data_IF_648208140447
#
_entry.id   IF_648208140447
#
_cell.length_a   1.000
_cell.length_b   1.000
_cell.length_c   1.000
_cell.angle_alpha   90.00
_cell.angle_beta   90.00
_cell.angle_gamma   90.00
#
_symmetry.space_group_name_H-M   'P 1'
#
loop_
_entity.id
_entity.type
_entity.pdbx_description
1 polymer ?
#
# COMPACT_ATOMS: atom_id res chain seq x y z
N UNK A 1 -6.78 -2.37 15.31
CA UNK A 1 -8.02 -2.62 15.79
C UNK A 1 -9.37 -2.17 15.03
N UNK A 2 -9.19 -1.43 13.95
CA UNK A 2 -10.37 -0.85 13.01
C UNK A 2 -10.15 -2.02 12.00
N UNK A 3 -9.02 -1.93 11.17
CA UNK A 3 -8.72 -3.54 10.28
C UNK A 3 -9.75 -4.87 10.44
N UNK A 4 -9.16 -5.43 12.05
CA UNK A 4 -9.59 -6.43 12.23
C UNK A 4 -11.36 -6.38 12.61
N UNK A 5 -11.77 -4.91 13.38
CA UNK A 5 -13.26 -5.16 13.18
C UNK A 5 -13.85 -5.35 12.07
N UNK A 6 -13.16 -4.60 10.91
CA UNK A 6 -13.94 -4.43 9.19
C UNK A 6 -14.06 -5.55 9.17
N UNK A 7 -12.75 -6.62 8.91
CA UNK A 7 -12.82 -8.08 8.86
C UNK A 7 -13.74 -9.02 9.60
N UNK A 8 -14.07 -8.69 10.70
CA UNK A 8 -14.86 -9.42 11.65
C UNK A 8 -15.92 -9.35 10.99
N UNK A 9 -16.62 -8.07 10.97
CA UNK A 9 -18.13 -7.91 10.25
C UNK A 9 -18.38 -8.26 9.25
N UNK A 10 -17.01 -8.07 7.92
CA UNK A 10 -17.19 -9.00 6.79
C UNK A 10 -17.15 -10.41 6.99
N UNK A 11 -16.50 -10.65 7.64
CA UNK A 11 -16.92 -12.44 7.66
C UNK A 11 -17.84 -12.80 8.42
N UNK A 12 -18.41 -11.96 9.22
CA UNK A 12 -19.77 -12.28 9.59
C UNK A 12 -20.93 -12.18 9.18
N UNK A 13 -20.99 -10.88 7.67
CA UNK A 13 -22.01 -11.00 6.89
C UNK A 13 -22.12 -11.83 5.56
N UNK A 14 -20.50 -11.98 5.23
CA UNK A 14 -20.41 -12.91 3.69
C UNK A 14 -20.41 -14.04 4.25
N UNK A 15 -20.03 -14.30 5.69
CA UNK A 15 -19.31 -15.83 5.91
C UNK A 15 -18.33 -16.57 5.36
N UNK A 16 -17.84 -17.47 5.81
CA UNK A 16 -16.34 -18.21 5.51
C UNK A 16 -15.48 -18.72 4.19
N UNK A 17 -16.86 -19.15 3.29
CA UNK A 17 -16.73 -19.46 2.14
C UNK A 17 -16.68 -18.28 1.08
N UNK A 18 -17.90 -17.52 0.96
CA UNK A 18 -17.67 -16.49 0.09
C UNK A 18 -17.10 -14.97 0.55
N UNK A 19 -16.79 -15.32 1.84
CA UNK A 19 -15.07 -14.15 2.10
C UNK A 19 -13.91 -14.59 1.57
N UNK A 20 -13.23 -15.76 1.46
CA UNK A 20 -12.39 -16.58 0.66
C UNK A 20 -12.60 -16.17 -0.77
N UNK A 21 -13.36 -16.77 -1.41
CA UNK A 21 -13.57 -16.67 -2.34
C UNK A 21 -13.81 -14.89 -3.39
N UNK A 22 -13.65 -14.07 -2.52
CA UNK A 22 -14.11 -12.62 -2.76
C UNK A 22 -13.18 -11.80 -3.32
N UNK A 23 -12.85 -11.36 -3.88
CA UNK A 23 -11.39 -10.73 -4.58
C UNK A 23 -11.75 -9.10 -3.47
N UNK A 24 -12.43 -8.68 -3.05
CA UNK A 24 -12.89 -7.61 -2.28
C UNK A 24 -14.36 -7.35 -1.44
N UNK A 25 -14.25 -8.35 -0.42
CA UNK A 25 -15.17 -8.48 0.64
C UNK A 25 -15.60 -7.21 0.89
N UNK A 26 -14.92 -6.24 1.35
CA UNK A 26 -15.65 -4.91 1.50
C UNK A 26 -16.62 -4.51 0.94
N UNK A 27 -16.49 -4.14 -0.32
CA UNK A 27 -17.13 -3.90 -1.65
C UNK A 27 -18.48 -4.77 -1.43
N UNK A 28 -18.49 -6.15 -1.28
CA UNK A 28 -19.20 -7.14 -1.31
C UNK A 28 -20.17 -7.28 -0.69
N UNK A 29 -20.00 -6.81 0.69
CA UNK A 29 -20.55 -6.77 1.78
C UNK A 29 -21.35 -5.46 1.84
N UNK A 30 -20.81 -4.29 1.18
CA UNK A 30 -21.65 -2.85 1.02
C UNK A 30 -22.71 -3.44 -0.09
N UNK A 31 -22.50 -4.28 -0.90
CA UNK A 31 -23.38 -4.57 -1.86
C UNK A 31 -24.77 -5.23 -1.53
N UNK A 32 -24.43 -6.08 -0.27
CA UNK A 32 -25.41 -6.63 0.18
C UNK A 32 -26.52 -6.24 1.36
N UNK A 33 -25.73 -4.47 1.65
CA UNK A 33 -26.72 -3.67 2.45
C UNK A 33 -28.09 -3.19 1.46
N UNK A 34 -28.92 -3.92 1.46
CA UNK A 34 -29.74 -3.14 0.88
C UNK A 34 -31.15 -2.47 2.14
N UNK A 35 -30.79 -1.38 2.59
CA UNK A 35 -31.62 -0.30 3.83
C UNK A 35 -32.78 0.24 3.22
N UNK A 36 -33.87 -0.38 3.20
CA UNK A 36 -35.25 0.23 3.14
C UNK A 36 -35.31 0.59 1.53
N UNK A 37 -35.05 0.18 0.66
CA UNK A 37 -34.87 1.11 -1.15
C UNK A 37 -34.68 2.17 -1.04
N UNK A 38 -34.33 3.01 0.03
CA UNK A 38 -33.59 4.08 0.02
C UNK A 38 -32.01 4.30 -0.37
N UNK A 39 -31.08 3.61 0.10
CA UNK A 39 -29.87 3.67 0.29
C UNK A 39 -29.35 2.57 -0.89
N UNK A 40 -30.03 2.54 -2.12
CA UNK A 40 -29.39 1.63 -2.65
C UNK A 40 -27.97 1.56 -3.41
N UNK A 41 -27.31 2.79 -3.53
CA UNK A 41 -26.33 3.33 -3.93
C UNK A 41 -24.91 3.31 -3.32
N UNK A 42 -25.02 2.67 -1.93
CA UNK A 42 -23.59 2.94 -0.81
C UNK A 42 -22.40 2.70 -1.50
N UNK A 43 -22.23 1.26 -2.92
CA UNK A 43 -21.38 1.22 -3.86
C UNK A 43 -20.79 2.40 -4.23
N UNK A 44 -21.74 3.36 -4.36
CA UNK A 44 -21.05 4.37 -5.33
C UNK A 44 -19.91 5.33 -4.45
N UNK A 45 -19.99 5.60 -3.26
CA UNK A 45 -19.52 6.19 -1.99
C UNK A 45 -18.53 5.51 -1.57
N UNK A 46 -18.28 3.99 -1.45
CA UNK A 46 -17.14 3.18 -1.41
C UNK A 46 -16.00 2.84 -2.85
N UNK A 47 -16.42 3.39 -3.70
CA UNK A 47 -15.93 3.02 -5.08
C UNK A 47 -15.20 4.78 -4.83
N UNK A 48 -15.66 5.61 -4.75
CA UNK A 48 -15.32 7.14 -4.35
C UNK A 48 -14.13 7.29 -4.07
N UNK A 49 -14.29 6.52 -2.83
CA UNK A 49 -13.88 6.85 -1.38
C UNK A 49 -12.59 5.80 -1.91
N UNK A 50 -12.47 4.16 -2.35
CA UNK A 50 -11.36 3.71 -2.75
C UNK A 50 -9.92 4.17 -3.81
N UNK A 51 -10.72 5.05 -4.65
CA UNK A 51 -10.56 6.17 -5.51
C UNK A 51 -9.61 7.25 -5.49
N UNK A 52 -10.23 7.59 -4.27
CA UNK A 52 -9.64 8.97 -3.35
C UNK A 52 -8.03 8.32 -2.43
N UNK A 53 -8.49 7.19 -1.71
CA UNK A 53 -7.35 6.63 -1.12
C UNK A 53 -6.24 6.02 -1.52
N UNK A 54 -6.46 5.14 -2.80
CA UNK A 54 -5.29 4.99 -3.63
C UNK A 54 -4.82 5.91 -4.46
N UNK A 55 -5.27 7.13 -4.60
CA UNK A 55 -4.70 8.37 -5.05
C UNK A 55 -3.62 8.92 -4.15
N UNK A 56 -4.08 9.56 -2.93
CA UNK A 56 -3.48 9.98 -2.05
C UNK A 56 -2.11 8.39 -1.25
N UNK A 57 -2.50 7.21 -1.20
CA UNK A 57 -1.50 6.43 -1.03
C UNK A 57 0.01 6.55 -1.94
N UNK A 58 -0.73 6.49 -3.40
CA UNK A 58 0.14 6.87 -4.72
C UNK A 58 0.98 8.21 -4.87
N UNK A 59 0.36 9.21 -4.33
CA UNK A 59 1.05 10.18 -4.30
C UNK A 59 2.44 10.42 -3.48
N UNK A 60 1.68 9.92 -1.92
CA UNK A 60 2.93 10.02 -0.76
C UNK A 60 4.19 9.22 -1.66
N UNK A 61 3.78 7.96 -2.12
CA UNK A 61 4.84 6.89 -2.55
C UNK A 61 5.64 7.53 -3.58
N UNK A 62 5.41 8.35 -4.48
CA UNK A 62 5.59 8.85 -5.27
C UNK A 62 6.67 9.98 -4.99
N UNK A 63 6.18 10.98 -3.98
CA UNK A 63 6.54 12.04 -3.11
C UNK A 63 7.79 11.65 -2.91
N UNK A 64 7.48 9.94 -1.34
CA UNK A 64 8.98 9.84 -1.13
C UNK A 64 9.78 9.44 -2.10
N UNK A 65 9.77 8.25 -3.38
CA UNK A 65 10.54 8.20 -4.21
C UNK A 65 11.57 9.14 -4.61
N UNK A 66 10.82 10.51 -5.01
CA UNK A 66 11.27 11.85 -5.38
C UNK A 66 12.16 12.52 -5.34
N UNK A 67 11.98 12.72 -3.18
CA UNK A 67 12.79 12.57 -2.18
C UNK A 67 13.66 11.82 -2.23
N UNK A 68 13.96 10.61 -2.01
CA UNK A 68 15.05 9.98 -1.86
C UNK A 68 15.71 10.33 -3.11
N UNK A 69 15.02 10.05 -4.03
CA UNK A 69 16.31 10.32 -5.44
C UNK A 69 17.18 11.38 -5.49
N UNK A 70 16.06 12.79 -4.71
CA UNK A 70 16.50 14.02 -4.71
C UNK A 70 18.00 14.06 -4.20
N UNK A 71 18.13 13.37 -2.97
CA UNK A 71 19.49 13.21 -2.03
C UNK A 71 20.28 12.18 -2.61
N UNK A 72 19.62 11.49 -3.37
CA UNK A 72 20.47 10.23 -3.72
C UNK A 72 21.53 11.04 -4.92
N UNK A 73 20.75 11.47 -5.58
CA UNK A 73 21.52 12.59 -6.83
C UNK A 73 22.22 14.15 -6.91
N UNK A 74 21.93 14.35 -5.28
CA UNK A 74 22.43 15.52 -5.29
C UNK A 74 21.56 16.28 -5.90
N UNK A 75 20.26 16.31 -6.33
CA UNK A 75 19.89 17.10 -7.43
C UNK A 75 19.11 18.45 -6.39
N UNK A 76 19.65 19.96 -6.40
CA UNK A 76 19.05 20.56 -6.00
C UNK A 76 17.67 21.31 -6.08
N UNK A 77 17.03 20.52 -7.01
CA UNK A 77 15.60 20.94 -7.59
C UNK A 77 14.81 19.73 -7.51
N UNK A 78 14.28 18.91 -6.76
CA UNK A 78 13.42 18.07 -6.69
C UNK A 78 12.12 18.04 -7.78
N UNK A 79 11.82 18.66 -8.48
CA UNK A 79 10.54 19.24 -9.28
C UNK A 79 11.42 18.60 -10.76
N UNK A 80 12.63 18.73 -11.03
CA UNK A 80 13.55 18.19 -12.11
C UNK A 80 13.14 16.51 -11.90
N UNK A 81 13.14 15.76 -11.14
CA UNK A 81 13.27 14.53 -10.97
C UNK A 81 11.70 14.11 -11.08
N UNK A 82 10.35 14.52 -10.99
CA UNK A 82 8.90 14.09 -11.09
C UNK A 82 8.92 13.23 -11.98
N UNK A 83 8.63 13.94 -13.48
CA UNK A 83 8.76 13.36 -14.62
C UNK A 83 9.61 12.17 -15.08
N UNK A 84 10.85 12.24 -14.61
CA UNK A 84 11.80 11.25 -15.28
C UNK A 84 11.40 9.59 -14.13
N UNK A 85 11.15 9.84 -12.46
CA UNK A 85 10.41 8.93 -11.88
C UNK A 85 9.08 8.62 -12.19
N UNK A 86 7.71 9.47 -12.94
CA UNK A 86 6.63 9.22 -12.81
C UNK A 86 6.53 7.91 -13.78
N UNK A 87 7.89 8.37 -14.98
CA UNK A 87 8.05 7.23 -16.34
C UNK A 87 8.35 6.21 -15.99
N UNK A 88 9.50 6.36 -15.25
CA UNK A 88 9.83 4.45 -14.00
C UNK A 88 9.04 3.97 -14.15
N UNK A 89 8.51 5.40 -12.95
CA UNK A 89 7.17 3.65 -12.41
C UNK A 89 6.34 3.80 -12.96
N UNK A 90 5.70 3.82 -14.24
CA UNK A 90 4.62 4.16 -14.84
C UNK A 90 5.32 2.57 -16.28
N UNK A 91 6.30 2.63 -16.47
CA UNK A 91 7.03 1.60 -17.29
C UNK A 91 7.30 0.06 -16.28
N UNK A 92 7.80 0.63 -14.88
CA UNK A 92 7.32 -0.66 -13.96
C UNK A 92 6.21 -1.60 -13.67
N UNK A 93 4.93 -0.69 -13.41
CA UNK A 93 3.89 -1.04 -13.61
C UNK A 93 3.29 -1.62 -14.62
N UNK A 94 3.69 -1.55 -15.97
CA UNK A 94 3.40 -2.30 -17.24
C UNK A 94 4.40 -3.65 -16.99
N UNK A 95 5.67 -3.52 -16.81
CA UNK A 95 6.21 -4.65 -16.53
C UNK A 95 5.76 -5.79 -15.13
N UNK A 96 5.37 -5.08 -14.08
CA UNK A 96 5.07 -6.02 -13.10
C UNK A 96 3.45 -6.82 -13.02
N UNK A 97 2.34 -6.27 -13.69
CA UNK A 97 1.10 -6.89 -14.21
C UNK A 97 0.92 -7.04 -15.55
N UNK A 98 1.39 -8.23 -15.64
CA UNK A 98 0.78 -9.15 -16.65
C UNK A 98 -0.59 -9.57 -16.65
N UNK A 99 -0.65 -10.13 -15.68
CA UNK A 99 -2.40 -10.17 -14.95
C UNK A 99 -2.55 -10.21 -14.00
N UNK A 100 -3.90 -10.19 -13.84
CA UNK A 100 -4.12 -9.15 -12.06
C UNK A 100 -4.13 -10.83 -11.00
N UNK A 101 -4.60 -11.90 -11.71
CA UNK A 101 -4.19 -13.48 -10.64
C UNK A 101 -3.08 -13.71 -10.00
N UNK A 102 -1.84 -13.72 -11.59
CA UNK A 102 -0.23 -13.57 -11.16
C UNK A 102 0.08 -12.17 -10.11
N UNK A 103 -0.49 -11.04 -10.06
CA UNK A 103 0.11 -9.77 -9.35
C UNK A 103 -0.54 -10.25 -8.05
N UNK A 104 -1.72 -10.65 -8.09
CA UNK A 104 -1.97 -10.60 -6.11
C UNK A 104 -1.45 -11.88 -5.93
N UNK A 105 -1.31 -12.99 -6.83
CA UNK A 105 0.10 -14.41 -5.73
C UNK A 105 1.23 -13.27 -5.28
N UNK A 106 1.85 -12.63 -6.77
CA UNK A 106 3.17 -12.12 -5.63
C UNK A 106 2.93 -11.32 -4.83
N UNK A 107 2.19 -10.33 -5.02
CA UNK A 107 1.86 -9.53 -3.89
C UNK A 107 1.24 -10.08 -2.55
N UNK A 108 0.87 -10.58 -2.18
CA UNK A 108 0.49 -11.95 -1.02
C UNK A 108 1.83 -12.77 -0.85
N UNK A 109 2.89 -13.09 -1.69
CA UNK A 109 3.95 -13.52 -1.38
C UNK A 109 4.78 -12.42 -0.82
N UNK A 110 5.45 -11.54 -1.78
CA UNK A 110 5.82 -10.28 -1.14
C UNK A 110 5.45 -10.17 0.46
N UNK A 111 4.07 -9.53 0.23
CA UNK A 111 3.68 -9.04 1.65
C UNK A 111 4.08 -10.46 2.97
N UNK A 112 3.85 -12.01 2.99
CA UNK A 112 4.34 -12.32 4.07
C UNK A 112 5.76 -12.56 4.13
N UNK A 113 6.73 -12.81 3.07
CA UNK A 113 8.05 -12.86 3.08
C UNK A 113 9.17 -11.35 3.13
N UNK A 114 8.67 -10.74 2.03
CA UNK A 114 9.75 -9.63 1.87
C UNK A 114 9.63 -8.26 2.58
N UNK A 115 8.30 -8.18 3.17
CA UNK A 115 7.38 -7.19 3.92
C UNK A 115 7.81 -7.06 5.19
N UNK A 116 8.01 -8.60 5.72
CA UNK A 116 8.07 -8.30 7.33
C UNK A 116 9.52 -8.81 7.36
N UNK A 117 10.76 -9.13 6.34
CA UNK A 117 12.22 -9.05 6.67
C UNK A 117 12.49 -7.67 6.52
N UNK A 118 12.04 -6.60 5.65
CA UNK A 118 12.48 -5.44 5.59
C UNK A 118 12.32 -4.63 6.55
N UNK A 119 11.24 -5.03 6.89
CA UNK A 119 10.45 -4.24 8.58
C UNK A 119 11.14 -4.06 9.77
N UNK A 120 11.76 -5.67 9.66
CA UNK A 120 12.69 -6.16 10.67
C UNK A 120 14.01 -5.50 10.80
N UNK A 121 14.85 -5.98 9.54
CA UNK A 121 16.01 -6.06 9.52
C UNK A 121 16.66 -4.09 8.84
N UNK A 122 15.74 -3.70 8.33
CA UNK A 122 16.16 -1.97 8.29
C UNK A 122 15.62 -1.40 9.54
N UNK A 123 15.08 -1.51 10.49
CA UNK A 123 15.33 -0.79 11.74
C UNK A 123 16.12 -1.04 12.78
N UNK A 124 16.61 -2.82 12.39
CA UNK A 124 17.67 -3.39 13.22
C UNK A 124 19.21 -2.85 13.03
N UNK A 125 19.26 -2.90 11.74
CA UNK A 125 20.43 -2.30 11.16
C UNK A 125 20.64 -0.79 11.66
N UNK A 126 19.85 0.06 11.09
CA UNK A 126 20.00 1.69 11.89
C UNK A 126 20.07 1.76 13.02
N UNK A 127 19.66 1.00 14.10
CA UNK A 127 19.81 0.54 15.06
C UNK A 127 21.45 0.42 15.91
N UNK A 128 21.85 -0.90 14.94
CA UNK A 128 22.90 -1.39 15.10
C UNK A 128 23.78 0.12 14.60
N UNK A 129 24.05 1.00 13.60
CA UNK A 129 24.52 1.75 13.06
C UNK A 129 24.60 3.04 14.20
N UNK A 130 23.66 3.54 14.26
CA UNK A 130 23.84 4.25 15.34
C UNK A 130 24.68 4.01 16.96
N UNK A 131 24.17 2.95 17.37
CA UNK A 131 24.43 2.49 18.56
C UNK A 131 26.24 2.17 18.44
N UNK A 132 26.69 1.81 17.17
CA UNK A 132 28.23 2.02 16.81
C UNK A 132 28.85 3.19 16.60
N UNK A 133 28.14 4.12 15.75
CA UNK A 133 28.36 5.56 15.65
C UNK A 133 28.36 5.87 17.20
N UNK A 134 27.18 5.94 17.77
CA UNK A 134 27.78 6.61 19.33
C UNK A 134 28.19 5.97 20.17
N UNK A 135 29.01 4.70 20.11
CA UNK A 135 29.93 4.38 20.93
C UNK A 135 31.42 4.80 20.18
N UNK A 136 31.75 4.97 19.30
CA UNK A 136 32.81 5.15 18.59
C UNK A 136 32.99 6.92 18.52
N UNK A 137 32.42 7.60 18.95
CA UNK A 137 32.48 8.96 19.36
C UNK A 137 32.01 10.03 17.94
N UNK A 138 31.44 9.06 16.95
CA UNK A 138 31.44 10.12 15.31
C UNK A 138 30.26 10.30 15.56
N UNK A 139 29.42 10.96 16.24
CA UNK A 139 28.46 12.33 16.32
C UNK A 139 29.00 13.04 16.68
N UNK A 140 29.10 14.11 15.42
CA UNK A 140 29.19 15.53 15.71
C UNK A 140 28.15 16.32 15.38
#
# INVERSE_FOLDING_TARGET
FLLSFTHAVEMSVLGTDIYSRTTFPMFTTITLVNVANFIQRLDAIVILTLIIGVFFKMSIYCYAAVSIAADLFNVKDPRKLVIPVGVVVLFSSFVSAGNYPVHMNDGIAFLKYILPFMCAVIPILLFLVHRFRRRFGLYK
#
